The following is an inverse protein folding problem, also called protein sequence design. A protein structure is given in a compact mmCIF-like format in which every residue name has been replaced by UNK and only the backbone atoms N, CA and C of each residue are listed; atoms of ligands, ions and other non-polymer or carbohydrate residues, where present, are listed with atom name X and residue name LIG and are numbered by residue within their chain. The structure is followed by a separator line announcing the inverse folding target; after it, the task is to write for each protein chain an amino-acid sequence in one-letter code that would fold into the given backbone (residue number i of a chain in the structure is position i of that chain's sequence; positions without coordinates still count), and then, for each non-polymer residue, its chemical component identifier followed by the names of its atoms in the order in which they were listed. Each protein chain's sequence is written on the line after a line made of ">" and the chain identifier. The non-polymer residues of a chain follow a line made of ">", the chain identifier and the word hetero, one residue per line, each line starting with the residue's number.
data_IF_203300640901
#
_entry.id   IF_203300640901
#
_cell.length_a   1.000
_cell.length_b   1.000
_cell.length_c   1.000
_cell.angle_alpha   90.00
_cell.angle_beta   90.00
_cell.angle_gamma   90.00
#
_symmetry.space_group_name_H-M   'P 1'
#
loop_
_entity.id
_entity.type
_entity.pdbx_description
1 polymer ?
#
# COMPACT_ATOMS: atom_id res chain seq x y z
N UNK A 1 -18.32 -4.57 -20.67
CA UNK A 1 -18.08 -5.96 -21.11
C UNK A 1 -18.40 -6.72 -20.90
N UNK A 2 -19.46 -7.65 -21.25
CA UNK A 2 -19.95 -8.79 -20.51
C UNK A 2 -19.03 -10.44 -20.55
N UNK A 3 -18.09 -10.30 -21.04
CA UNK A 3 -17.13 -11.46 -20.73
C UNK A 3 -15.94 -11.27 -20.14
N UNK A 4 -15.62 -9.92 -19.67
CA UNK A 4 -14.44 -9.62 -18.51
C UNK A 4 -15.53 -9.35 -16.72
N UNK A 5 -14.60 -10.75 -16.02
CA UNK A 5 -15.28 -11.10 -14.62
C UNK A 5 -14.40 -10.02 -13.53
N UNK A 6 -13.36 -9.96 -13.62
CA UNK A 6 -12.53 -8.68 -13.03
C UNK A 6 -11.49 -8.26 -13.79
N UNK A 7 -10.98 -6.86 -13.57
CA UNK A 7 -9.60 -6.82 -14.13
C UNK A 7 -9.13 -6.30 -12.50
N UNK A 8 -7.76 -7.01 -12.56
CA UNK A 8 -6.85 -6.64 -11.06
C UNK A 8 -5.53 -5.45 -11.62
N UNK A 9 -5.76 -4.56 -11.28
CA UNK A 9 -4.28 -3.64 -11.34
C UNK A 9 -2.88 -4.03 -10.59
N UNK A 10 -2.12 -4.07 -10.83
CA UNK A 10 -0.91 -4.34 -10.25
C UNK A 10 0.32 -3.29 -10.38
N UNK A 11 1.39 -3.41 -10.32
CA UNK A 11 2.48 -2.37 -10.28
C UNK A 11 2.48 -1.84 -11.65
N UNK A 12 2.69 -2.40 -12.96
CA UNK A 12 2.56 -1.99 -13.95
C UNK A 12 2.17 -2.72 -14.99
N UNK A 13 1.24 -3.37 -14.65
CA UNK A 13 0.35 -4.67 -15.05
C UNK A 13 -0.93 -4.33 -14.76
N UNK A 14 -1.89 -5.28 -15.53
CA UNK A 14 -3.17 -5.45 -15.34
C UNK A 14 -3.56 -7.14 -15.76
N UNK A 15 -4.12 -7.48 -14.46
CA UNK A 15 -4.73 -8.99 -14.81
C UNK A 15 -6.11 -9.15 -14.90
N UNK A 16 -6.70 -9.47 -16.23
CA UNK A 16 -8.11 -9.12 -16.31
C UNK A 16 -8.74 -10.98 -16.99
N UNK A 17 -9.22 -11.53 -15.85
CA UNK A 17 -10.18 -12.81 -15.67
C UNK A 17 -11.23 -12.14 -16.88
N UNK A 18 -11.63 -13.81 -17.51
CA UNK A 18 -12.64 -13.82 -18.48
C UNK A 18 -13.20 -14.79 -18.37
N UNK A 19 -14.45 -14.68 -18.40
CA UNK A 19 -15.30 -15.77 -18.22
C UNK A 19 -15.71 -17.02 -18.79
N UNK A 20 -14.98 -16.90 -20.42
CA UNK A 20 -14.49 -18.01 -21.59
C UNK A 20 -13.20 -17.87 -21.72
N UNK A 21 -12.32 -18.05 -21.48
CA UNK A 21 -10.89 -17.69 -21.57
C UNK A 21 -10.68 -18.85 -22.88
N UNK A 22 -11.52 -19.89 -23.20
CA UNK A 22 -10.93 -21.10 -23.67
C UNK A 22 -11.19 -20.53 -25.41
N UNK A 23 -12.28 -19.36 -25.09
CA UNK A 23 -12.41 -19.29 -26.75
C UNK A 23 -12.36 -17.59 -26.76
N UNK A 24 -12.42 -16.74 -25.44
CA UNK A 24 -11.20 -15.76 -25.97
C UNK A 24 -10.42 -14.88 -25.60
N UNK A 25 -9.18 -16.22 -24.94
CA UNK A 25 -7.89 -15.36 -25.50
C UNK A 25 -7.07 -15.02 -26.12
N UNK A 26 -6.98 -15.38 -26.96
CA UNK A 26 -6.61 -14.77 -28.72
C UNK A 26 -7.38 -13.31 -28.68
N UNK A 27 -8.49 -13.29 -28.99
CA UNK A 27 -9.02 -11.89 -29.05
C UNK A 27 -8.96 -10.95 -27.81
N UNK A 28 -8.99 -11.47 -26.36
CA UNK A 28 -8.34 -10.80 -25.80
C UNK A 28 -6.95 -9.86 -25.45
N UNK A 29 -6.35 -10.84 -25.98
CA UNK A 29 -4.70 -10.45 -26.27
C UNK A 29 -4.37 -9.67 -27.58
N UNK A 30 -4.76 -9.44 -28.62
CA UNK A 30 -5.02 -8.62 -29.42
C UNK A 30 -5.50 -7.15 -28.96
N UNK A 31 -6.65 -7.26 -28.16
CA UNK A 31 -7.69 -6.37 -27.69
C UNK A 31 -6.67 -5.65 -26.93
N UNK A 32 -6.35 -6.17 -26.03
CA UNK A 32 -5.60 -5.57 -24.65
C UNK A 32 -4.14 -4.96 -24.94
N UNK A 33 -3.52 -5.38 -26.13
CA UNK A 33 -2.58 -5.09 -26.77
C UNK A 33 -2.68 -3.40 -27.72
N UNK A 34 -3.41 -3.44 -28.40
CA UNK A 34 -4.56 -2.45 -28.96
C UNK A 34 -4.91 -1.51 -28.29
N UNK A 35 -5.68 -1.92 -26.91
CA UNK A 35 -6.30 -0.39 -25.98
C UNK A 35 -4.78 0.02 -24.80
N UNK A 36 -4.13 -0.53 -24.68
CA UNK A 36 -3.17 -0.81 -23.88
C UNK A 36 -2.14 0.69 -25.22
N UNK A 37 -1.93 0.79 -26.42
CA UNK A 37 -1.52 1.46 -27.23
C UNK A 37 -2.26 2.53 -27.35
N UNK A 38 -3.33 2.34 -27.44
CA UNK A 38 -4.77 3.61 -27.95
C UNK A 38 -4.88 4.25 -26.88
N UNK A 39 -5.01 4.14 -25.41
CA UNK A 39 -5.09 4.50 -24.19
C UNK A 39 -4.59 5.73 -23.78
N UNK A 40 -4.92 6.77 -23.46
CA UNK A 40 -4.85 8.19 -22.89
C UNK A 40 -4.62 7.74 -21.75
N UNK A 41 -3.54 8.47 -20.92
CA UNK A 41 -3.23 8.05 -19.37
C UNK A 41 -4.28 9.09 -18.83
N UNK A 42 -5.65 8.54 -18.07
CA UNK A 42 -6.56 8.95 -17.50
C UNK A 42 -6.33 9.43 -16.05
N UNK A 43 -5.95 10.61 -15.88
CA UNK A 43 -5.59 11.08 -14.35
C UNK A 43 -7.11 10.79 -13.58
N UNK A 44 -7.65 10.11 -12.71
CA UNK A 44 -8.75 9.42 -12.03
C UNK A 44 -8.49 10.36 -11.20
N UNK A 45 -9.72 11.44 -10.70
CA UNK A 45 -10.44 11.77 -9.14
C UNK A 45 -9.28 11.11 -8.02
N UNK A 46 -8.47 11.60 -7.64
CA UNK A 46 -7.82 11.26 -6.57
C UNK A 46 -8.54 11.88 -5.34
N UNK A 47 -8.64 11.24 -4.52
CA UNK A 47 -9.17 11.72 -3.31
C UNK A 47 -7.91 11.66 -1.95
N UNK A 48 -7.96 12.89 -1.63
CA UNK A 48 -6.59 13.45 -0.22
C UNK A 48 -7.42 12.46 0.52
N UNK A 49 -6.74 11.55 1.23
CA UNK A 49 -7.15 10.42 2.67
C UNK A 49 -5.86 10.79 3.94
N UNK A 50 -5.96 11.52 4.93
CA UNK A 50 -5.38 11.31 6.07
C UNK A 50 -5.38 10.26 6.99
N UNK A 51 -3.99 9.53 7.58
CA UNK A 51 -4.53 8.28 8.12
C UNK A 51 -2.99 8.92 9.13
N UNK A 52 -3.97 9.15 10.56
CA UNK A 52 -3.39 9.28 11.52
C UNK A 52 -2.36 7.90 11.81
N UNK A 53 -1.33 8.02 12.41
CA UNK A 53 -0.16 7.08 13.04
C UNK A 53 0.41 7.19 14.18
N UNK A 54 0.26 6.97 15.33
CA UNK A 54 1.28 6.34 16.43
C UNK A 54 2.96 6.08 16.23
N UNK A 55 3.54 6.40 15.61
CA UNK A 55 5.18 6.09 15.38
C UNK A 55 5.65 5.76 16.19
N UNK A 56 6.75 4.43 16.77
CA UNK A 56 7.35 4.04 17.40
C UNK A 56 6.46 3.69 18.54
N UNK A 57 7.54 3.46 19.52
CA UNK A 57 6.86 2.37 20.61
C UNK A 57 6.72 1.02 19.98
N UNK A 58 5.39 0.31 21.14
CA UNK A 58 5.20 -0.99 20.72
C UNK A 58 4.87 -1.17 19.47
N UNK A 59 3.87 0.07 18.40
CA UNK A 59 3.71 -0.10 17.12
C UNK A 59 4.24 -0.23 16.43
N UNK A 60 5.60 0.65 16.41
CA UNK A 60 6.94 0.70 15.11
C UNK A 60 8.18 0.39 15.74
N UNK A 61 8.29 -1.18 16.69
CA UNK A 61 9.07 -1.95 16.87
C UNK A 61 10.55 -1.91 16.08
N UNK A 62 10.53 -1.88 14.63
CA UNK A 62 11.53 -1.82 13.91
C UNK A 62 11.98 -0.24 13.41
N UNK A 63 11.44 1.06 14.02
CA UNK A 63 11.51 2.34 14.02
C UNK A 63 13.12 3.19 13.70
N UNK A 64 13.14 2.45 15.50
CA UNK A 64 15.07 2.13 15.42
C UNK A 64 16.16 1.71 14.54
N UNK A 65 15.60 0.69 14.13
CA UNK A 65 16.43 0.11 12.94
C UNK A 65 16.27 0.46 11.69
N UNK A 66 15.38 1.22 11.28
CA UNK A 66 15.01 2.00 9.85
C UNK A 66 15.83 3.25 10.31
N UNK A 67 15.96 3.82 11.26
CA UNK A 67 16.46 5.48 11.01
C UNK A 67 18.30 4.73 11.26
N UNK A 68 18.46 3.75 11.58
CA UNK A 68 20.05 3.44 11.71
C UNK A 68 20.50 3.02 10.56
N UNK A 69 19.67 2.44 10.16
CA UNK A 69 19.91 2.36 8.71
C UNK A 69 19.87 3.24 7.79
N UNK A 70 19.28 3.93 7.75
CA UNK A 70 19.04 5.23 6.82
C UNK A 70 20.12 6.54 7.57
N UNK A 71 20.61 6.56 8.33
CA UNK A 71 21.47 7.46 8.88
C UNK A 71 20.77 8.34 9.63
N UNK A 72 19.63 8.20 10.16
CA UNK A 72 18.54 9.33 10.13
C UNK A 72 18.11 9.58 11.81
N UNK A 73 18.02 9.92 12.17
CA UNK A 73 17.26 10.30 13.41
C UNK A 73 15.85 9.17 13.63
N UNK A 74 15.39 9.13 14.41
CA UNK A 74 13.94 8.52 14.29
C UNK A 74 12.57 9.56 14.19
N UNK A 75 13.27 10.66 14.57
CA UNK A 75 12.03 11.88 14.28
C UNK A 75 12.37 12.08 12.96
N UNK A 76 13.42 12.01 12.29
CA UNK A 76 13.74 12.63 10.67
C UNK A 76 13.36 11.58 9.94
N UNK A 77 13.13 10.28 10.58
CA UNK A 77 12.23 8.84 9.61
C UNK A 77 10.91 9.38 9.72
N UNK A 78 10.18 9.80 11.06
CA UNK A 78 8.85 9.91 11.08
C UNK A 78 8.50 11.21 10.13
N UNK A 79 9.20 12.42 10.07
CA UNK A 79 9.41 13.99 9.45
C UNK A 79 9.35 13.32 8.20
N UNK A 80 10.13 12.59 7.61
CA UNK A 80 10.51 12.29 5.90
C UNK A 80 8.92 11.52 5.82
N UNK A 81 8.91 10.33 6.15
CA UNK A 81 7.75 9.28 5.97
C UNK A 81 6.68 10.10 6.08
N UNK A 82 6.60 10.97 7.18
CA UNK A 82 4.84 11.88 7.07
C UNK A 82 4.84 12.77 6.02
N UNK A 83 5.88 13.85 5.50
CA UNK A 83 5.95 14.74 4.83
C UNK A 83 5.68 14.29 3.42
N UNK A 84 5.70 13.38 2.91
CA UNK A 84 5.34 12.70 1.49
C UNK A 84 3.90 12.36 0.92
N UNK A 85 3.43 12.81 0.20
CA UNK A 85 2.07 12.88 -0.29
C UNK A 85 1.90 11.27 -1.04
N UNK A 86 1.59 9.66 -0.27
CA UNK A 86 1.57 8.82 -0.92
C UNK A 86 0.47 8.36 -2.53
N UNK A 87 1.09 7.56 -3.65
CA UNK A 87 -0.12 7.21 -4.10
C UNK A 87 -0.11 5.74 -3.44
N UNK A 88 -1.25 5.42 -3.65
CA UNK A 88 -1.94 3.49 -3.81
C UNK A 88 -2.03 3.71 -5.34
N UNK A 89 -0.88 2.59 -5.34
CA UNK A 89 -0.78 2.19 -6.82
C UNK A 89 -1.47 0.82 -7.19
N UNK A 90 -1.99 -0.03 -6.37
CA UNK A 90 -2.45 -0.97 -6.24
C UNK A 90 -3.19 -1.54 -4.77
N UNK A 91 -4.04 -2.40 -4.52
CA UNK A 91 -4.49 -2.90 -3.30
C UNK A 91 -4.19 -4.77 -3.80
N UNK A 92 -3.94 -5.43 -2.74
CA UNK A 92 -3.29 -6.56 -2.93
C UNK A 92 -2.86 -7.34 -1.46
N UNK A 93 -2.16 -8.55 -1.96
CA UNK A 93 -1.94 -9.66 -0.72
C UNK A 93 -3.54 -9.68 0.40
N UNK A 94 -3.89 -8.91 0.93
CA UNK A 94 -5.34 -8.80 1.87
C UNK A 94 -6.10 -7.80 1.53
N UNK A 95 -7.22 -8.15 1.67
CA UNK A 95 -8.55 -6.92 1.35
C UNK A 95 -8.24 -5.53 2.19
N UNK A 96 -7.74 -4.51 1.13
CA UNK A 96 -7.21 -3.57 1.37
C UNK A 96 -6.10 -3.11 1.67
N UNK A 97 -5.07 -3.87 1.57
CA UNK A 97 -3.73 -3.83 1.85
C UNK A 97 -3.01 -2.72 1.00
N UNK A 98 -2.66 -1.44 1.07
CA UNK A 98 -2.17 -0.67 -0.01
C UNK A 98 -1.28 -0.67 -0.51
N UNK A 99 -0.69 -0.95 -1.63
CA UNK A 99 1.03 -0.59 -2.40
C UNK A 99 0.95 0.68 -2.25
N UNK A 100 1.62 1.60 -1.34
CA UNK A 100 1.57 2.76 -1.50
C UNK A 100 3.33 3.32 -2.33
N UNK A 101 3.40 4.02 -3.60
CA UNK A 101 4.86 4.21 -4.13
C UNK A 101 5.15 5.72 -3.91
N UNK A 102 6.08 5.58 -4.37
CA UNK A 102 7.09 6.96 -4.21
C UNK A 102 7.80 7.10 -2.37
N UNK A 103 7.84 5.96 -1.84
CA UNK A 103 8.94 5.94 -0.14
C UNK A 103 10.25 6.44 -1.38
N UNK A 104 10.83 7.97 -0.02
CA UNK A 104 11.84 8.36 -0.15
C UNK A 104 13.18 7.15 0.02
N UNK A 105 14.25 7.61 -1.21
CA UNK A 105 15.01 7.00 -0.78
C UNK A 105 15.94 6.08 0.29
N UNK A 106 15.97 7.32 1.15
CA UNK A 106 17.12 7.03 2.65
C UNK A 106 15.81 6.35 3.37
N UNK A 107 14.85 5.93 3.18
CA UNK A 107 13.91 4.93 4.05
C UNK A 107 14.03 3.77 3.49
N UNK A 108 14.22 3.38 2.09
CA UNK A 108 14.20 2.40 1.96
C UNK A 108 15.21 0.86 2.42
N UNK A 109 14.65 0.17 2.62
CA UNK A 109 14.90 -0.70 4.03
C UNK A 109 14.06 -1.88 3.54
N UNK A 110 15.29 -3.20 3.48
CA UNK A 110 15.45 -4.56 3.22
C UNK A 110 14.13 -5.47 4.23
N UNK A 111 13.11 -5.78 3.77
CA UNK A 111 12.43 -6.70 4.31
C UNK A 111 13.34 -7.92 5.79
N UNK A 112 12.49 -7.83 6.91
CA UNK A 112 13.45 -8.82 7.69
C UNK A 112 13.85 -10.16 6.82
N UNK A 113 15.24 -10.55 7.45
CA UNK A 113 15.06 -12.35 6.79
C UNK A 113 14.36 -13.26 7.60
N UNK A 114 13.84 -12.89 8.54
CA UNK A 114 12.84 -13.93 9.25
C UNK A 114 11.15 -12.63 9.23
N UNK A 115 9.98 -13.21 8.83
CA UNK A 115 8.98 -12.40 8.80
C UNK A 115 8.27 -12.94 10.02
N UNK A 116 7.40 -11.82 10.73
CA UNK A 116 7.07 -12.14 11.74
C UNK A 116 6.01 -13.03 11.54
N UNK A 117 5.51 -14.25 12.46
CA UNK A 117 4.29 -14.81 12.41
C UNK A 117 2.99 -14.06 12.84
N UNK A 118 2.91 -12.74 13.22
CA UNK A 118 1.67 -12.15 13.44
C UNK A 118 2.11 -10.36 13.44
N UNK A 119 1.73 -9.92 12.48
CA UNK A 119 2.14 -8.42 12.44
C UNK A 119 0.11 -7.86 13.12
N UNK A 120 0.23 -7.19 13.66
CA UNK A 120 -1.05 -6.43 13.97
C UNK A 120 -1.90 -5.67 13.01
N UNK A 121 -3.25 -5.53 12.71
CA UNK A 121 -3.92 -4.90 11.98
C UNK A 121 -3.51 -3.67 12.43
N UNK A 122 -3.86 -2.59 11.43
CA UNK A 122 -3.07 -0.96 11.17
C UNK A 122 -1.76 -0.92 11.56
N UNK A 123 -0.82 -1.91 11.59
CA UNK A 123 0.69 -1.70 11.41
C UNK A 123 1.30 -1.06 9.96
N UNK A 124 1.50 -0.32 10.07
CA UNK A 124 2.69 0.88 9.35
C UNK A 124 3.84 0.05 9.02
N UNK A 125 4.93 -0.24 7.46
CA UNK A 125 5.45 -0.46 7.65
C UNK A 125 6.10 -0.44 6.36
N UNK A 126 7.36 -0.38 6.18
CA UNK A 126 8.78 -0.30 5.12
C UNK A 126 9.12 -2.13 4.64
N UNK A 127 8.67 -2.46 3.24
CA UNK A 127 9.68 -3.24 2.49
C UNK A 127 10.18 -2.92 1.44
N UNK A 128 11.50 -2.65 1.48
CA UNK A 128 12.00 -2.44 0.37
C UNK A 128 11.97 -0.71 -0.17
N UNK A 129 11.33 -0.64 -1.56
CA UNK A 129 10.75 0.90 -1.93
C UNK A 129 9.47 1.13 -1.43
N UNK A 130 9.12 0.43 -1.09
CA UNK A 130 7.52 0.93 -0.89
C UNK A 130 7.08 0.68 0.80
N UNK A 131 5.93 1.32 0.98
CA UNK A 131 5.29 1.43 2.66
C UNK A 131 3.83 0.98 1.97
N UNK A 132 3.36 0.65 3.11
CA UNK A 132 1.84 0.56 3.60
C UNK A 132 1.16 -0.13 4.71
N UNK A 133 0.34 -0.48 4.79
CA UNK A 133 -0.89 -0.91 5.92
C UNK A 133 -1.38 -1.92 6.04
N UNK A 134 -1.13 -2.55 7.13
CA UNK A 134 -1.28 -3.94 7.51
C UNK A 134 -3.60 -3.93 7.67
N UNK A 135 -4.06 -4.41 7.17
CA UNK A 135 -5.41 -3.91 7.18
C UNK A 135 -6.08 -4.85 8.50
N UNK A 136 -5.36 -6.07 8.37
CA UNK A 136 -5.65 -7.09 9.16
C UNK A 136 -4.86 -7.93 10.23
N UNK A 137 -4.89 -8.43 10.70
CA UNK A 137 -3.58 -9.63 11.71
C UNK A 137 -3.22 -10.65 10.42
N UNK A 138 -1.78 -10.62 9.96
CA UNK A 138 -1.39 -11.57 9.51
C UNK A 138 0.40 -11.67 9.64
N UNK A 139 0.97 -12.79 9.41
CA UNK A 139 2.55 -13.06 9.26
C UNK A 139 2.86 -11.58 7.92
N UNK A 140 4.23 -11.37 8.19
CA UNK A 140 4.52 -10.29 7.47
C UNK A 140 6.25 -10.19 7.70
N UNK A 141 7.04 -9.58 6.68
CA UNK A 141 7.97 -8.88 6.72
C UNK A 141 8.93 -7.56 6.87
N UNK A 142 7.91 -7.03 6.65
CA UNK A 142 8.13 -5.91 6.93
C UNK A 142 8.51 -5.20 8.07
N UNK A 143 9.32 -3.56 8.14
CA UNK A 143 9.94 -3.29 9.24
C UNK A 143 8.65 -2.46 10.03
N UNK A 144 8.04 -2.52 10.80
CA UNK A 144 6.98 -2.00 11.34
C UNK A 144 7.87 -0.56 11.96
N UNK A 145 7.16 0.68 11.68
CA UNK A 145 7.49 1.69 12.21
C UNK A 145 6.80 2.64 12.86
N UNK A 146 5.03 2.30 12.76
CA UNK A 146 4.02 2.82 13.78
C UNK A 146 2.53 2.43 13.14
N UNK A 147 1.62 2.26 14.14
CA UNK A 147 0.51 1.93 13.91
C UNK A 147 -0.38 3.04 13.58
N UNK A 148 -1.60 2.58 12.43
CA UNK A 148 -2.75 3.45 12.67
C UNK A 148 -4.11 3.14 13.57
N UNK A 149 -4.62 3.65 14.18
CA UNK A 149 -6.08 2.90 14.70
C UNK A 149 -6.83 2.62 13.57
N UNK A 150 -6.74 3.91 12.61
CA UNK A 150 -7.78 3.43 11.45
C UNK A 150 -8.18 2.49 10.95
N UNK A 151 -9.59 1.42 10.87
CA UNK A 151 -9.74 0.58 10.14
C UNK A 151 -9.61 0.75 8.66
N UNK A 152 -8.61 0.00 7.95
CA UNK A 152 -8.94 0.08 6.85
C UNK A 152 -9.49 -0.63 5.91
N UNK A 153 -10.18 -2.03 6.72
CA UNK A 153 -10.81 -3.17 5.86
C UNK A 153 -11.91 -2.75 7.14
N UNK A 154 -13.29 -3.24 6.59
CA UNK A 154 -14.93 -3.16 7.37
C UNK A 154 -15.61 -3.86 6.82
N UNK A 155 -16.21 -5.45 6.83
CA UNK A 155 -17.04 -5.89 5.84
C UNK A 155 -18.28 -5.37 6.26
N UNK A 156 -18.41 -4.99 7.22
CA UNK A 156 -19.74 -4.23 7.58
C UNK A 156 -19.76 -2.36 7.05
N UNK A 157 -19.19 -2.31 6.30
CA UNK A 157 -18.99 -0.50 5.82
C UNK A 157 -19.42 -0.88 4.52
N UNK A 158 -20.23 0.28 3.74
CA UNK A 158 -19.89 0.53 2.53
C UNK A 158 -19.30 2.03 1.80
N UNK A 159 -18.74 1.80 0.92
CA UNK A 159 -17.38 0.25 0.51
C UNK A 159 -16.37 0.09 1.78
N UNK A 160 -16.35 -1.24 1.49
CA UNK A 160 -15.51 -2.44 3.13
C UNK A 160 -14.13 -1.32 3.23
N UNK A 161 -13.76 -1.29 1.71
CA UNK A 161 -12.62 -1.40 1.78
C UNK A 161 -12.23 -0.02 1.77
N UNK A 162 -11.32 0.94 2.77
CA UNK A 162 -11.46 2.57 2.94
C UNK A 162 -10.96 3.11 1.74
N UNK A 163 -9.20 2.91 1.43
CA UNK A 163 -8.48 2.86 0.01
C UNK A 163 -8.68 2.32 -1.55
N UNK A 164 -8.47 3.45 -2.26
CA UNK A 164 -8.51 2.76 -4.05
C UNK A 164 -7.38 2.98 -4.73
N UNK A 165 -7.23 2.36 -5.43
CA UNK A 165 -6.31 2.80 -6.36
C UNK A 165 -6.31 4.06 -7.31
N UNK A 166 -5.32 4.92 -6.81
CA UNK A 166 -5.30 6.03 -7.58
C UNK A 166 -5.66 7.30 -6.13
N UNK A 167 -5.66 6.76 -4.75
CA UNK A 167 -5.90 7.86 -3.56
C UNK A 167 -4.31 8.26 -3.66
N UNK A 168 -4.55 9.65 -2.91
CA UNK A 168 -3.11 10.11 -2.26
C UNK A 168 -3.64 9.76 -0.95
N UNK A 169 -2.73 9.40 -0.29
CA UNK A 169 -2.51 9.16 0.96
C UNK A 169 -1.34 10.17 1.65
N UNK A 170 -1.97 10.70 2.56
CA UNK A 170 -0.88 11.43 4.04
C UNK A 170 -0.80 10.62 5.29
N UNK A 171 0.27 10.28 5.86
CA UNK A 171 0.58 10.09 7.04
C UNK A 171 0.38 11.68 7.98
N UNK A 172 -0.20 11.04 8.70
CA UNK A 172 -0.51 12.75 10.36
C UNK A 172 0.53 11.63 11.45
N UNK A 173 1.75 12.27 11.62
CA UNK A 173 2.14 11.43 13.44
C UNK A 173 0.94 12.09 14.27
N UNK A 174 0.48 11.65 15.52
CA UNK A 174 -0.19 11.35 16.34
C UNK A 174 0.72 11.57 17.47
N UNK A 175 0.37 12.30 18.72
CA UNK A 175 1.35 12.75 19.82
C UNK A 175 1.55 11.65 20.83
N UNK A 176 0.98 10.49 20.51
CA UNK A 176 0.86 9.39 21.22
C UNK A 176 2.49 8.61 21.06
N UNK A 177 2.71 9.03 19.57
CA UNK A 177 3.71 8.69 19.30
C UNK A 177 5.39 9.49 18.67
N UNK A 178 5.67 9.27 18.34
CA UNK A 178 7.42 10.49 17.74
C UNK A 178 6.59 11.28 17.10
N UNK A 179 6.87 12.05 16.82
CA UNK A 179 6.48 13.80 15.94
C UNK A 179 7.60 14.47 15.78
#
# INVERSE_FOLDING_TARGET
>A
MPNVVEAIPGMNNITVILREPQTLALDAIERLQRWWEESEALEPDSRSVEIPVIYGGAGGPDLAAVARHSGLSEKQVVELHASVEYVVWFLGFQPGFPYLGNLPEPLHMPRRAEPRLQVPAGSVGIGGAQTGIYPLSTPGGWQLIGLTPLKLFDPMREPPVLLRPGDRVRFVPQKEGIC
#
